data_IF_091953165496
#
_entry.id   IF_091953165496
#
_cell.length_a   1.000
_cell.length_b   1.000
_cell.length_c   1.000
_cell.angle_alpha   90.00
_cell.angle_beta   90.00
_cell.angle_gamma   90.00
#
_symmetry.space_group_name_H-M   'P 1'
#
loop_
_entity.id
_entity.type
_entity.pdbx_description
1 polymer ?
#
# COMPACT_ATOMS: atom_id res chain seq x y z
N UNK A 1 -19.23 7.87 -3.21
CA UNK A 1 -19.26 7.84 -1.47
C UNK A 1 -18.16 7.20 -1.43
N UNK A 2 -17.22 7.40 -1.34
CA UNK A 2 -16.00 6.01 -0.91
C UNK A 2 -15.96 5.69 0.69
N UNK A 3 -16.20 4.75 0.45
CA UNK A 3 -16.88 3.98 2.26
C UNK A 3 -15.42 4.22 2.99
N UNK A 4 -16.05 4.40 4.16
CA UNK A 4 -14.63 4.51 5.20
C UNK A 4 -14.12 3.27 5.64
N UNK A 5 -14.58 2.03 5.41
CA UNK A 5 -14.30 0.71 5.56
C UNK A 5 -13.09 0.34 4.61
N UNK A 6 -12.08 1.38 4.12
CA UNK A 6 -11.36 0.85 3.51
C UNK A 6 -9.76 1.31 4.18
N UNK A 7 -9.84 2.36 5.13
CA UNK A 7 -8.70 2.33 6.37
C UNK A 7 -8.97 1.23 7.19
N UNK A 8 -9.92 0.75 7.75
CA UNK A 8 -10.31 -0.73 8.20
C UNK A 8 -9.95 -1.86 7.58
N UNK A 9 -9.64 -1.75 6.21
CA UNK A 9 -9.13 -3.04 5.63
C UNK A 9 -7.58 -2.68 5.60
N UNK A 10 -7.02 -1.94 4.98
CA UNK A 10 -5.56 -1.33 5.22
C UNK A 10 -5.58 -1.93 6.69
N UNK A 11 -5.67 -1.36 7.84
CA UNK A 11 -5.58 -1.53 9.17
C UNK A 11 -5.78 -3.18 9.35
N UNK A 12 -6.57 -3.76 8.82
CA UNK A 12 -6.97 -5.66 9.02
C UNK A 12 -5.77 -6.21 8.50
N UNK A 13 -5.57 -5.87 6.97
CA UNK A 13 -4.49 -6.28 6.37
C UNK A 13 -3.19 -6.16 7.16
N UNK A 14 -2.67 -4.65 7.67
CA UNK A 14 -1.48 -4.65 8.11
C UNK A 14 -1.45 -5.44 10.14
N UNK A 15 -2.36 -5.64 10.45
CA UNK A 15 -3.17 -6.31 11.62
C UNK A 15 -2.66 -7.83 11.05
N UNK A 16 -2.90 -8.68 9.87
CA UNK A 16 -3.09 -9.88 9.60
C UNK A 16 -1.47 -10.50 9.67
N UNK A 17 -0.46 -8.83 8.19
CA UNK A 17 1.03 -9.34 7.80
C UNK A 17 1.78 -8.97 9.41
N UNK A 18 1.52 -8.16 10.24
CA UNK A 18 2.20 -8.37 11.88
C UNK A 18 2.06 -9.68 12.43
N UNK A 19 0.70 -10.19 12.33
CA UNK A 19 0.16 -11.59 13.59
C UNK A 19 0.72 -12.72 12.19
N UNK A 20 1.71 -12.41 11.23
CA UNK A 20 2.38 -13.35 10.44
C UNK A 20 3.94 -12.92 10.62
N UNK A 21 4.07 -12.18 11.18
CA UNK A 21 5.86 -11.82 11.48
C UNK A 21 6.18 -12.61 13.01
N UNK A 22 7.59 -13.45 12.46
CA UNK A 22 8.31 -14.41 13.62
C UNK A 22 7.77 -13.64 15.38
N UNK A 23 7.94 -12.81 15.41
CA UNK A 23 7.39 -11.95 17.17
C UNK A 23 6.47 -11.87 17.57
N UNK A 24 5.63 -12.06 16.43
CA UNK A 24 3.97 -12.31 16.83
C UNK A 24 3.14 -13.46 16.75
N UNK A 25 3.65 -14.12 15.63
CA UNK A 25 3.48 -15.31 14.80
C UNK A 25 3.68 -16.48 16.85
N UNK A 26 4.72 -16.08 17.14
CA UNK A 26 5.01 -17.44 18.13
C UNK A 26 3.77 -17.11 19.05
N UNK A 27 3.29 -16.23 19.43
CA UNK A 27 2.40 -16.28 20.78
C UNK A 27 0.72 -17.21 19.88
N UNK A 28 0.51 -16.76 18.98
CA UNK A 28 -1.08 -17.89 18.35
C UNK A 28 -0.45 -19.70 18.13
N UNK A 29 0.95 -19.22 17.89
CA UNK A 29 1.46 -20.58 16.72
C UNK A 29 1.27 -21.99 18.08
N UNK A 30 1.27 -21.36 18.85
CA UNK A 30 1.14 -22.56 20.17
C UNK A 30 0.20 -23.04 20.32
N UNK A 31 -0.71 -22.53 19.88
CA UNK A 31 -2.21 -23.18 20.01
C UNK A 31 -2.71 -23.18 18.69
N UNK A 32 -2.11 -23.69 17.58
CA UNK A 32 -2.63 -23.72 16.51
C UNK A 32 -1.70 -25.14 16.02
N UNK A 33 -3.28 -26.29 15.60
CA UNK A 33 -3.17 -27.14 15.34
C UNK A 33 -2.42 -27.90 14.12
N UNK A 34 -2.18 -27.09 13.20
CA UNK A 34 -1.70 -26.75 11.59
C UNK A 34 -0.62 -26.64 11.45
N UNK A 35 0.94 -26.87 11.52
CA UNK A 35 2.05 -26.62 11.12
C UNK A 35 2.48 -25.76 9.98
N UNK A 36 1.63 -25.45 9.08
CA UNK A 36 1.74 -24.62 7.61
C UNK A 36 1.59 -23.20 7.99
N UNK A 37 2.34 -22.33 7.81
CA UNK A 37 2.55 -20.72 8.44
C UNK A 37 1.14 -19.96 8.09
N UNK A 38 0.32 -20.30 7.94
CA UNK A 38 -1.45 -20.11 7.59
C UNK A 38 -1.71 -19.31 9.04
N UNK A 39 -2.29 -18.12 8.92
CA UNK A 39 -2.98 -17.72 10.21
C UNK A 39 -4.01 -18.09 10.68
N UNK A 40 -4.11 -18.97 12.02
CA UNK A 40 -5.09 -19.69 12.57
C UNK A 40 -6.24 -18.75 12.88
N UNK A 41 -7.49 -18.29 12.68
CA UNK A 41 -8.41 -17.65 13.16
C UNK A 41 -8.62 -17.92 14.46
N UNK A 42 -8.55 -19.44 14.76
CA UNK A 42 -8.99 -20.63 16.50
C UNK A 42 -7.93 -19.92 17.17
N UNK A 43 -6.34 -19.92 16.71
CA UNK A 43 -5.55 -19.71 17.53
C UNK A 43 -5.30 -18.48 18.04
N UNK A 44 -5.75 -17.58 16.90
CA UNK A 44 -5.97 -16.47 17.50
C UNK A 44 -6.40 -15.53 18.57
N UNK A 45 -7.83 -16.29 18.35
CA UNK A 45 -8.93 -16.34 19.52
C UNK A 45 -8.52 -17.07 20.60
N UNK A 46 -7.76 -17.89 20.90
CA UNK A 46 -7.14 -18.36 22.08
C UNK A 46 -6.25 -17.49 22.86
N UNK A 47 -5.60 -16.68 22.24
CA UNK A 47 -4.57 -15.72 22.75
C UNK A 47 -5.61 -14.47 23.28
N UNK A 48 -6.57 -13.94 22.45
CA UNK A 48 -7.22 -13.67 22.93
C UNK A 48 -8.01 -13.54 24.57
N UNK A 49 -8.60 -14.79 24.43
CA UNK A 49 -8.95 -15.63 25.13
C UNK A 49 -8.76 -15.74 26.62
N UNK A 50 -7.26 -15.73 26.83
CA UNK A 50 -5.91 -16.00 27.55
C UNK A 50 -6.10 -14.30 28.15
N UNK A 51 -5.65 -13.35 27.33
CA UNK A 51 -5.60 -12.37 27.66
C UNK A 51 -6.27 -11.59 28.94
N UNK A 52 -7.67 -11.77 28.17
CA UNK A 52 -9.30 -11.68 28.90
C UNK A 52 -9.27 -12.30 30.17
N UNK A 53 -9.07 -13.69 30.37
CA UNK A 53 -9.14 -14.29 31.74
C UNK A 53 -7.90 -13.85 32.65
N UNK A 54 -6.59 -13.24 32.04
CA UNK A 54 -5.58 -12.70 32.93
C UNK A 54 -5.66 -11.91 33.51
N UNK A 55 -6.35 -10.76 32.69
CA UNK A 55 -7.36 -9.28 32.84
C UNK A 55 -7.97 -9.42 33.85
N UNK A 56 -9.01 -10.39 33.88
CA UNK A 56 -9.72 -10.84 34.69
C UNK A 56 -11.24 -10.00 34.21
N UNK A 57 -11.47 -9.58 33.23
CA UNK A 57 -12.55 -9.34 31.98
C UNK A 57 -13.67 -10.53 31.55
N UNK A 58 -13.40 -11.86 31.50
CA UNK A 58 -13.77 -12.94 31.72
C UNK A 58 -14.16 -13.84 32.30
N UNK A 59 -14.99 -14.93 32.71
CA UNK A 59 -14.77 -16.07 33.25
C UNK A 59 -14.34 -16.99 32.37
N UNK A 60 -13.78 -18.44 33.14
CA UNK A 60 -13.81 -19.43 32.36
C UNK A 60 -14.98 -20.45 31.72
N UNK A 61 -15.70 -19.95 31.42
CA UNK A 61 -16.67 -19.99 30.60
C UNK A 61 -17.23 -19.28 29.26
N UNK A 62 -16.15 -18.48 29.42
CA UNK A 62 -16.09 -17.22 28.03
C UNK A 62 -15.71 -18.11 26.32
N UNK A 63 -16.90 -17.86 25.80
CA UNK A 63 -17.50 -18.46 24.29
C UNK A 63 -16.09 -18.40 23.56
N UNK A 64 -15.54 -19.16 23.57
CA UNK A 64 -14.14 -18.83 22.44
C UNK A 64 -14.54 -18.96 20.75
N UNK A 65 -15.68 -19.35 20.44
CA UNK A 65 -16.61 -19.59 19.27
C UNK A 65 -16.84 -18.23 18.59
N UNK A 66 -17.20 -16.75 19.99
CA UNK A 66 -17.42 -15.71 19.83
C UNK A 66 -15.91 -14.91 19.33
N UNK A 67 -15.22 -14.67 19.88
CA UNK A 67 -13.40 -14.46 19.84
C UNK A 67 -13.50 -14.59 18.55
N UNK A 68 -13.47 -16.00 17.62
CA UNK A 68 -13.45 -16.50 16.96
C UNK A 68 -14.03 -15.88 15.42
N UNK A 69 -15.39 -15.31 15.78
CA UNK A 69 -16.03 -14.58 14.87
C UNK A 69 -15.50 -12.89 14.80
N UNK A 70 -15.19 -12.42 15.88
CA UNK A 70 -14.78 -11.51 16.02
C UNK A 70 -13.17 -11.17 15.22
N UNK A 71 -12.83 -12.22 15.78
CA UNK A 71 -11.01 -12.25 15.14
C UNK A 71 -11.47 -12.31 13.47
N UNK A 72 -12.16 -12.89 12.74
CA UNK A 72 -12.56 -13.27 11.27
C UNK A 72 -12.79 -12.06 10.91
N UNK A 73 -14.07 -11.09 11.64
CA UNK A 73 -14.41 -9.78 11.16
C UNK A 73 -13.14 -8.74 11.12
N UNK A 74 -12.35 -8.77 12.10
CA UNK A 74 -11.29 -7.96 12.27
C UNK A 74 -10.26 -7.95 11.46
N UNK A 75 -9.96 -9.21 10.65
CA UNK A 75 -8.52 -9.72 10.07
C UNK A 75 -9.39 -10.33 8.56
N UNK A 76 -10.80 -9.92 8.22
CA UNK A 76 -10.63 -9.63 7.09
C UNK A 76 -11.50 -8.19 6.64
N UNK A 77 -11.24 -7.35 7.44
CA UNK A 77 -11.88 -5.86 7.66
C UNK A 77 -12.94 -5.68 7.07
N UNK A 78 -13.67 -6.78 8.14
CA UNK A 78 -15.19 -6.10 7.84
C UNK A 78 -15.39 -4.92 9.03
N UNK A 79 -14.58 -5.65 10.32
CA UNK A 79 -15.39 -4.61 11.38
C UNK A 79 -14.23 -4.60 12.04
N UNK A 80 -13.38 -3.66 12.06
CA UNK A 80 -12.30 -3.63 13.82
C UNK A 80 -12.87 -2.26 14.44
N UNK A 81 -13.47 -2.75 15.78
CA UNK A 81 -13.62 -1.17 16.66
C UNK A 81 -12.03 -0.64 17.49
N UNK A 82 -12.60 -0.08 17.72
CA UNK A 82 -11.05 0.56 19.06
C UNK A 82 -10.76 -0.31 19.83
N UNK A 83 -11.64 -0.48 20.82
CA UNK A 83 -11.30 -1.82 21.57
C UNK A 83 -10.99 -3.11 21.62
N UNK A 84 -11.92 -3.59 19.62
CA UNK A 84 -11.09 -4.73 19.19
C UNK A 84 -9.77 -4.46 19.19
N UNK A 85 -9.44 -3.75 18.20
CA UNK A 85 -7.83 -3.43 17.68
C UNK A 85 -6.93 -3.02 19.26
N UNK A 86 -7.56 -2.56 20.15
CA UNK A 86 -7.01 -2.75 21.61
C UNK A 86 -6.47 -4.02 22.07
N UNK A 87 -7.54 -4.64 21.93
CA UNK A 87 -7.37 -5.49 22.60
C UNK A 87 -6.13 -6.68 21.55
N UNK A 88 -5.69 -6.39 20.62
CA UNK A 88 -4.98 -7.16 20.09
C UNK A 88 -3.64 -6.81 20.04
N UNK A 89 -3.61 -5.09 20.17
CA UNK A 89 -2.49 -4.54 21.26
C UNK A 89 -2.24 -5.04 21.86
N UNK A 90 -2.72 -5.16 22.78
CA UNK A 90 -2.53 -5.39 24.10
C UNK A 90 -2.22 -7.25 24.37
N UNK A 91 -3.07 -8.54 23.95
CA UNK A 91 -2.81 -9.71 23.96
C UNK A 91 -2.12 -9.98 23.21
N UNK A 92 -1.06 -9.19 22.34
CA UNK A 92 -0.02 -9.54 21.01
C UNK A 92 1.32 -8.73 21.85
N UNK A 93 0.95 -7.79 22.62
CA UNK A 93 1.99 -6.69 22.86
C UNK A 93 2.90 -6.45 21.82
N UNK A 94 2.13 -5.53 20.95
CA UNK A 94 2.89 -4.89 19.54
C UNK A 94 3.29 -4.14 20.19
N UNK A 95 4.09 -3.39 19.19
CA UNK A 95 5.25 -2.52 19.54
C UNK A 95 4.60 -1.30 19.35
N UNK A 96 4.90 0.09 20.51
CA UNK A 96 4.23 1.31 19.96
C UNK A 96 3.57 1.64 18.69
N UNK A 97 5.12 1.98 18.10
CA UNK A 97 5.03 2.03 16.19
C UNK A 97 4.19 1.02 15.40
N UNK A 98 4.32 -0.04 16.02
CA UNK A 98 3.45 -0.74 15.20
C UNK A 98 1.75 -0.52 15.94
N UNK A 99 1.21 -0.32 16.96
CA UNK A 99 0.01 0.16 17.34
C UNK A 99 -0.76 1.31 16.78
N UNK A 100 0.19 2.40 16.79
CA UNK A 100 0.12 3.70 16.49
C UNK A 100 0.13 3.24 14.94
N UNK A 101 0.58 2.82 14.28
CA UNK A 101 0.59 2.56 12.80
C UNK A 101 -1.02 2.02 12.44
N UNK A 102 -1.65 1.30 13.10
CA UNK A 102 -2.74 0.80 12.71
C UNK A 102 -3.93 1.32 13.45
N UNK A 103 -3.63 2.22 14.70
CA UNK A 103 -4.81 3.26 15.10
C UNK A 103 -5.10 4.40 13.47
N UNK A 104 -3.60 4.70 13.48
CA UNK A 104 -3.36 5.60 12.37
C UNK A 104 -4.18 4.77 11.12
N UNK A 105 -3.88 4.21 10.83
CA UNK A 105 -4.32 3.28 9.34
C UNK A 105 -6.28 3.02 9.81
N UNK A 106 -6.52 2.68 11.00
CA UNK A 106 -8.31 2.39 11.48
C UNK A 106 -8.72 3.48 11.44
N UNK A 107 -8.24 4.53 11.82
CA UNK A 107 -9.19 6.59 12.28
C UNK A 107 -8.44 6.96 10.87
N UNK A 108 -7.51 6.78 10.04
CA UNK A 108 -7.42 7.31 8.59
C UNK A 108 -6.61 8.68 8.59
N UNK A 109 -5.55 8.72 9.49
CA UNK A 109 -4.82 9.69 10.46
C UNK A 109 -3.78 9.62 9.65
N UNK A 110 -3.36 10.93 9.48
CA UNK A 110 -1.14 10.85 9.12
C UNK A 110 -0.72 10.35 10.39
N UNK A 111 0.30 9.66 10.28
CA UNK A 111 1.74 9.63 11.18
C UNK A 111 2.33 10.54 10.36
N UNK A 112 4.01 10.68 11.13
CA UNK A 112 4.86 11.57 10.73
C UNK A 112 5.17 10.84 9.02
N UNK A 113 5.15 9.70 8.92
CA UNK A 113 6.14 9.07 7.50
C UNK A 113 4.64 8.21 6.97
N UNK A 114 3.71 8.17 7.19
CA UNK A 114 2.40 7.68 6.72
C UNK A 114 0.97 8.49 6.55
N UNK A 115 0.40 8.38 5.65
CA UNK A 115 -0.35 9.66 5.24
C UNK A 115 -1.42 8.51 4.09
N UNK A 116 -2.69 8.06 4.60
CA UNK A 116 -4.28 7.79 4.32
C UNK A 116 -5.10 8.89 3.31
N UNK A 117 -5.26 7.93 2.06
CA UNK A 117 -5.86 9.05 1.07
C UNK A 117 -7.70 9.08 0.90
N UNK A 118 -8.19 8.58 1.64
CA UNK A 118 -10.19 7.65 1.98
C UNK A 118 -10.64 8.49 1.28
N UNK A 119 -10.49 9.82 1.36
CA UNK A 119 -11.51 11.08 0.64
C UNK A 119 -10.90 12.62 0.97
N UNK A 120 -9.16 12.31 1.07
CA UNK A 120 -8.43 13.48 0.79
C UNK A 120 -8.90 13.90 2.08
N UNK A 121 -7.63 13.67 3.11
CA UNK A 121 -7.50 14.60 4.54
C UNK A 121 -7.26 16.35 4.36
N UNK A 122 -7.43 16.64 3.25
CA UNK A 122 -7.48 18.17 3.00
C UNK A 122 -8.79 18.83 2.26
N UNK A 123 -9.42 19.69 2.13
CA UNK A 123 -10.56 20.14 1.47
C UNK A 123 -9.93 19.92 -0.19
N UNK A 124 -10.56 19.87 -1.37
CA UNK A 124 -10.15 19.76 -2.66
C UNK A 124 -9.10 21.28 -3.32
N UNK A 125 -8.06 20.87 -3.53
CA UNK A 125 -6.98 21.85 -4.57
C UNK A 125 -7.37 21.55 -5.49
N UNK A 126 -6.29 22.39 -6.29
CA UNK A 126 -5.98 22.46 -7.89
C UNK A 126 -5.27 21.52 -8.15
N UNK A 127 -4.39 20.54 -8.93
CA UNK A 127 -3.40 20.28 -9.27
C UNK A 127 -2.41 21.32 -9.71
N UNK A 128 -1.32 20.48 -8.23
CA UNK A 128 -0.16 21.16 -7.89
C UNK A 128 0.94 21.48 -8.97
N UNK A 129 1.54 22.37 -9.16
CA UNK A 129 2.47 22.87 -9.86
C UNK A 129 3.80 21.05 -9.76
N UNK A 130 4.48 21.04 -11.14
CA UNK A 130 5.99 19.95 -10.67
C UNK A 130 7.06 21.09 -10.67
N UNK A 131 7.74 21.67 -9.93
CA UNK A 131 8.72 22.45 -9.93
C UNK A 131 9.97 21.66 -10.16
N UNK A 132 9.90 20.14 -10.35
CA UNK A 132 11.20 19.34 -10.32
C UNK A 132 10.54 17.56 -11.66
N UNK A 133 11.72 17.68 -12.24
CA UNK A 133 11.75 16.49 -12.87
C UNK A 133 12.34 15.09 -12.36
N UNK A 134 12.03 13.89 -13.31
CA UNK A 134 12.60 12.80 -12.44
C UNK A 134 13.31 12.45 -13.60
N UNK A 135 14.64 12.36 -12.57
CA UNK A 135 15.63 11.49 -13.88
C UNK A 135 16.02 10.12 -13.91
N UNK A 136 15.81 9.40 -12.73
CA UNK A 136 15.85 8.00 -12.64
C UNK A 136 14.16 7.64 -11.95
N UNK A 137 13.96 6.24 -12.15
CA UNK A 137 12.53 5.93 -11.69
C UNK A 137 12.66 4.28 -11.87
N UNK A 138 13.00 3.40 -10.39
CA UNK A 138 12.19 2.14 -10.19
C UNK A 138 11.27 2.05 -9.83
N UNK A 139 9.98 1.32 -10.00
CA UNK A 139 9.39 1.01 -9.64
C UNK A 139 9.06 -0.60 -9.69
N UNK A 140 8.55 -0.97 -8.50
CA UNK A 140 8.04 -2.43 -7.94
C UNK A 140 6.18 -2.63 -7.49
N UNK A 141 5.69 -3.42 -8.59
CA UNK A 141 4.12 -3.33 -8.44
C UNK A 141 4.08 -4.75 -7.98
N UNK A 142 3.24 -5.01 -6.48
CA UNK A 142 2.89 -6.25 -5.70
C UNK A 142 1.64 -6.71 -6.09
N UNK A 143 1.62 -7.74 -7.01
CA UNK A 143 0.01 -8.50 -6.67
C UNK A 143 0.00 -9.10 -6.35
N UNK A 144 -1.53 -9.01 -5.01
CA UNK A 144 -1.65 -10.42 -3.70
C UNK A 144 -2.58 -11.09 -4.28
N UNK A 145 -2.58 -12.30 -3.65
CA UNK A 145 -3.17 -13.66 -4.01
C UNK A 145 -4.57 -13.34 -4.21
N UNK A 146 -5.36 -12.39 -4.30
CA UNK A 146 -6.84 -11.76 -4.49
C UNK A 146 -6.52 -10.86 -5.54
N UNK A 147 -5.71 -11.28 -5.99
CA UNK A 147 -5.78 -10.49 -8.05
C UNK A 147 -6.15 -8.80 -7.63
N UNK A 148 -5.68 -8.26 -6.01
CA UNK A 148 -5.39 -7.16 -6.15
C UNK A 148 -4.04 -6.52 -6.02
N UNK A 149 -3.61 -5.12 -6.69
CA UNK A 149 -2.58 -4.75 -5.92
C UNK A 149 -2.47 -4.10 -4.59
N UNK A 150 -1.54 -4.93 -3.67
CA UNK A 150 -1.05 -4.87 -2.65
C UNK A 150 -0.20 -3.43 -1.89
N UNK A 151 1.33 -3.64 -2.87
CA UNK A 151 2.10 -2.67 -2.37
C UNK A 151 2.86 -2.11 -3.91
N UNK A 152 2.36 -1.08 -4.46
CA UNK A 152 3.37 -0.33 -5.38
C UNK A 152 4.94 0.40 -4.33
N UNK A 153 5.84 0.34 -4.94
CA UNK A 153 7.17 0.64 -4.12
C UNK A 153 7.54 1.86 -5.47
N UNK A 154 7.96 2.92 -5.06
CA UNK A 154 8.48 3.52 -5.95
C UNK A 154 10.16 4.41 -5.57
N UNK A 155 11.30 3.59 -6.11
CA UNK A 155 12.26 4.88 -5.97
C UNK A 155 12.68 5.73 -7.09
N UNK A 156 13.12 7.38 -6.70
CA UNK A 156 12.93 8.31 -7.83
C UNK A 156 14.44 8.95 -7.89
N UNK A 157 15.54 9.71 -8.16
CA UNK A 157 16.03 10.69 -8.14
C UNK A 157 15.20 11.55 -9.11
N UNK A 158 14.98 12.45 -7.80
CA UNK A 158 14.50 13.88 -8.72
C UNK A 158 15.44 14.92 -8.65
N UNK A 159 15.26 15.92 -9.55
CA UNK A 159 15.95 17.07 -9.80
C UNK A 159 15.29 18.24 -9.76
N UNK A 160 15.42 19.67 -9.11
CA UNK A 160 14.71 20.77 -8.99
C UNK A 160 14.67 21.15 -10.10
N UNK A 161 14.05 22.04 -10.61
CA UNK A 161 14.31 22.84 -12.26
C UNK A 161 13.58 24.24 -11.22
N UNK A 162 12.95 24.26 -9.98
CA UNK A 162 12.37 25.73 -9.56
C UNK A 162 12.89 25.60 -8.11
N UNK A 163 13.15 26.70 -7.37
CA UNK A 163 13.29 26.42 -5.95
C UNK A 163 11.92 25.90 -5.52
N UNK A 164 12.12 24.50 -4.42
CA UNK A 164 10.98 24.08 -4.10
C UNK A 164 11.13 23.14 -2.97
N UNK A 165 10.51 22.96 -1.76
CA UNK A 165 10.69 22.28 -0.49
C UNK A 165 9.95 21.05 -0.83
N UNK A 166 9.02 20.34 -1.67
CA UNK A 166 8.03 20.39 -1.54
C UNK A 166 8.10 19.43 -3.38
N UNK A 167 7.57 17.82 -3.03
CA UNK A 167 7.01 16.35 -3.82
C UNK A 167 5.70 16.37 -3.81
N UNK A 168 4.99 16.43 -4.77
CA UNK A 168 3.53 15.92 -5.03
C UNK A 168 3.71 14.73 -5.92
N UNK A 169 3.12 13.71 -5.36
CA UNK A 169 2.51 12.57 -5.41
C UNK A 169 1.15 12.12 -6.10
N UNK A 170 0.95 11.45 -7.35
CA UNK A 170 -0.58 11.57 -8.37
C UNK A 170 -1.07 10.27 -8.46
N UNK A 171 -2.24 9.87 -8.38
CA UNK A 171 -2.59 9.01 -8.30
C UNK A 171 -4.36 8.46 -8.48
N UNK A 172 -4.52 7.79 -9.07
CA UNK A 172 -6.40 7.58 -9.33
C UNK A 172 -7.33 7.13 -8.34
N UNK A 173 -6.89 6.68 -7.48
CA UNK A 173 -7.50 5.80 -6.17
C UNK A 173 -7.45 6.58 -4.82
N UNK A 174 -8.85 6.57 -4.08
CA UNK A 174 -8.53 6.99 -2.89
C UNK A 174 -8.58 5.72 -1.61
N UNK A 175 -8.20 4.52 -2.47
CA UNK A 175 -8.26 3.36 -2.03
C UNK A 175 -6.43 3.04 -1.62
N UNK A 176 -5.94 3.68 -0.92
CA UNK A 176 -4.62 3.81 -1.05
C UNK A 176 -4.21 4.71 0.41
N UNK A 177 -2.77 4.09 0.91
CA UNK A 177 -2.00 4.52 1.97
C UNK A 177 -0.64 4.85 1.41
N UNK A 178 0.15 6.59 1.91
CA UNK A 178 1.41 6.41 0.91
C UNK A 178 2.25 6.55 2.58
N UNK A 179 3.25 6.02 2.50
CA UNK A 179 4.16 6.40 3.15
C UNK A 179 5.64 6.14 2.83
N UNK A 180 6.03 7.35 3.26
CA UNK A 180 7.38 8.23 3.26
C UNK A 180 8.42 7.28 3.39
N UNK A 181 9.64 6.32 2.83
CA UNK A 181 10.26 5.75 3.52
C UNK A 181 11.80 6.67 3.46
N UNK A 182 12.12 7.62 2.73
CA UNK A 182 13.63 8.67 2.48
C UNK A 182 13.14 9.34 1.71
N UNK A 183 13.41 10.46 1.98
CA UNK A 183 13.38 12.05 1.46
C UNK A 183 12.84 12.59 1.83
N UNK A 184 12.05 12.87 2.90
CA UNK A 184 10.50 13.65 3.01
C UNK A 184 9.97 12.70 4.16
N UNK A 185 8.79 13.91 4.11
CA UNK A 185 7.32 13.48 5.68
C UNK A 185 6.24 14.06 4.40
N UNK A 186 5.42 13.12 4.13
CA UNK A 186 3.84 13.19 4.24
C UNK A 186 2.92 14.20 5.07
N UNK A 187 2.94 15.29 4.16
CA UNK A 187 2.29 16.59 5.49
C UNK A 187 0.91 16.82 4.72
N UNK A 188 0.02 16.24 3.52
CA UNK A 188 -1.09 16.70 3.51
C UNK A 188 -1.23 15.39 2.34
N UNK A 189 -2.61 15.00 2.19
CA UNK A 189 -3.61 14.49 1.02
C UNK A 189 -4.67 15.34 0.58
N UNK A 190 -5.23 15.29 -0.40
CA UNK A 190 -6.23 16.30 -1.66
C UNK A 190 -6.33 15.43 -2.25
N UNK A 191 -7.96 15.47 -2.79
CA UNK A 191 -7.79 15.72 -4.35
C UNK A 191 -8.49 16.52 -4.69
N UNK A 192 -7.85 16.62 -6.10
CA UNK A 192 -7.80 17.27 -7.68
C UNK A 192 -9.20 17.67 -7.74
N UNK A 193 -9.63 18.81 -7.27
CA UNK A 193 -11.45 19.32 -7.73
C UNK A 193 -11.22 19.00 -9.69
N UNK A 194 -12.66 18.77 -9.43
CA UNK A 194 -13.69 17.89 -10.53
C UNK A 194 -12.42 16.97 -11.06
N UNK A 195 -11.53 15.93 -10.02
CA UNK A 195 -11.07 14.71 -11.38
C UNK A 195 -11.30 13.82 -9.81
N UNK A 196 -11.00 12.42 -10.60
CA UNK A 196 -10.46 11.52 -9.63
C UNK A 196 -9.22 11.49 -8.83
N UNK A 197 -8.28 12.29 -9.45
CA UNK A 197 -7.10 12.44 -8.82
C UNK A 197 -6.94 12.50 -7.55
N UNK A 198 -6.21 12.16 -6.57
CA UNK A 198 -5.74 12.66 -5.26
C UNK A 198 -4.00 12.39 -5.67
N UNK A 199 -3.38 13.49 -4.60
CA UNK A 199 -2.19 14.02 -4.36
C UNK A 199 -1.42 13.66 -3.06
N UNK A 200 -0.51 13.45 -2.74
CA UNK A 200 0.06 13.51 -1.49
C UNK A 200 0.84 14.42 -2.07
N UNK A 201 1.66 15.58 -0.70
CA UNK A 201 2.15 16.36 -0.64
C UNK A 201 3.56 16.03 0.10
N UNK A 202 4.45 15.80 -0.19
CA UNK A 202 5.51 15.29 0.67
C UNK A 202 6.46 16.67 1.41
N UNK A 203 7.17 17.35 2.27
CA UNK A 203 7.93 17.97 2.41
C UNK A 203 9.38 17.28 2.22
N UNK A 204 10.41 17.53 1.67
CA UNK A 204 11.44 17.14 1.57
C UNK A 204 12.24 17.29 2.88
N UNK A 205 13.14 16.68 2.88
CA UNK A 205 13.79 16.83 4.18
C UNK A 205 14.58 17.68 3.83
N UNK A 206 14.83 18.15 3.03
CA UNK A 206 15.98 19.87 2.55
C UNK A 206 15.02 20.42 1.24
N UNK A 207 14.86 21.58 1.44
CA UNK A 207 14.42 22.51 0.36
C UNK A 207 15.60 22.32 -0.93
N UNK A 208 15.56 22.85 -2.19
CA UNK A 208 16.31 22.44 -3.06
C UNK A 208 16.25 23.46 -4.25
N UNK A 209 17.38 23.81 -4.77
CA UNK A 209 17.15 24.97 -5.42
C UNK A 209 17.55 24.17 -7.02
N UNK A 210 17.47 25.10 -8.11
CA UNK A 210 17.00 24.63 -9.01
C UNK A 210 18.84 24.05 -9.71
N UNK A 211 18.68 22.91 -10.25
CA UNK A 211 19.80 21.84 -10.61
C UNK A 211 20.49 20.71 -9.34
N UNK A 212 19.58 21.14 -8.16
CA UNK A 212 19.54 20.38 -7.30
C UNK A 212 19.17 19.00 -7.20
N UNK A 213 19.52 18.26 -6.49
CA UNK A 213 18.87 16.61 -6.38
C UNK A 213 18.67 16.48 -5.13
N UNK A 214 17.95 14.90 -5.23
CA UNK A 214 16.82 14.00 -3.97
C UNK A 214 16.81 13.27 -4.63
N UNK A 215 17.10 11.95 -3.53
CA UNK A 215 16.35 10.60 -3.97
C UNK A 215 14.93 11.04 -2.80
N UNK A 216 14.36 10.40 -3.29
CA UNK A 216 12.32 10.12 -2.90
C UNK A 216 12.32 8.42 -2.55
N UNK A 217 11.91 7.89 -1.68
CA UNK A 217 11.45 6.14 -1.63
C UNK A 217 10.19 6.57 -0.92
N UNK A 218 9.21 6.08 -1.85
CA UNK A 218 8.24 5.94 -1.27
C UNK A 218 7.08 4.64 -1.18
N UNK A 219 6.16 4.35 -0.14
CA UNK A 219 5.51 3.30 -1.39
C UNK A 219 3.64 3.75 -0.97
N UNK A 220 3.12 3.00 -1.91
CA UNK A 220 1.38 3.41 -2.04
C UNK A 220 1.01 1.86 -1.73
N UNK A 221 0.02 1.60 -0.83
CA UNK A 221 -0.41 0.51 0.13
C UNK A 221 -1.72 0.71 -0.05
N UNK A 222 -2.69 -0.63 -1.13
CA UNK A 222 -3.71 -0.67 -1.87
C UNK A 222 -4.63 -1.29 -0.87
N UNK A 223 -5.99 -1.26 -0.81
CA UNK A 223 -6.80 -2.08 -0.10
C UNK A 223 -8.42 -1.67 -1.12
N UNK A 224 -8.03 -2.08 -2.37
CA UNK A 224 -9.03 -1.91 -3.27
C UNK A 224 -10.46 -2.75 -2.75
N UNK A 225 -11.84 -2.56 -3.20
CA UNK A 225 -12.77 -3.06 -2.46
C UNK A 225 -13.20 -4.93 -3.65
N UNK A 226 -12.28 -3.86 -5.05
CA UNK A 226 -12.47 -5.76 -5.90
C UNK A 226 -11.31 -5.42 -6.99
N UNK A 227 -10.47 -6.56 -7.28
CA UNK A 227 -9.23 -6.58 -7.57
C UNK A 227 -9.62 -5.24 -9.22
N UNK A 228 -8.82 -4.19 -9.12
CA UNK A 228 -8.74 -3.30 -10.68
C UNK A 228 -8.70 -4.04 -11.46
N UNK A 229 -8.76 -3.32 -12.85
CA UNK A 229 -8.26 -3.95 -14.40
C UNK A 229 -6.79 -4.30 -13.96
N UNK A 230 -6.60 -5.84 -14.85
CA UNK A 230 -5.08 -6.37 -14.88
C UNK A 230 -4.16 -6.01 -15.04
N UNK A 231 -4.09 -4.58 -14.96
CA UNK A 231 -2.63 -3.33 -15.55
C UNK A 231 -2.01 -2.71 -14.63
N UNK A 232 -0.73 -2.27 -14.84
CA UNK A 232 0.04 -1.37 -14.05
C UNK A 232 0.57 -0.72 -15.59
N UNK A 233 0.60 0.78 -15.28
CA UNK A 233 0.85 1.41 -16.38
C UNK A 233 1.59 3.21 -15.68
N UNK A 234 2.40 3.21 -16.24
CA UNK A 234 3.29 4.46 -15.98
C UNK A 234 3.49 5.63 -16.97
N UNK A 235 2.93 6.42 -16.86
CA UNK A 235 3.49 7.80 -17.75
C UNK A 235 4.97 8.14 -17.19
N UNK A 236 6.04 8.29 -17.81
CA UNK A 236 7.21 8.87 -18.11
C UNK A 236 7.52 10.44 -19.09
N UNK A 237 8.46 11.03 -18.31
CA UNK A 237 8.51 12.39 -18.85
C UNK A 237 9.71 12.40 -19.21
N UNK A 238 9.80 12.86 -20.60
CA UNK A 238 10.92 13.00 -21.15
C UNK A 238 12.59 13.12 -20.40
N UNK A 239 12.42 13.42 -19.31
CA UNK A 239 13.82 13.63 -18.14
C UNK A 239 14.15 12.39 -17.87
N UNK A 240 13.93 11.23 -17.67
CA UNK A 240 13.84 10.00 -17.40
C UNK A 240 14.67 9.55 -18.29
N UNK A 241 16.00 9.31 -16.95
CA UNK A 241 17.53 8.49 -18.37
C UNK A 241 17.24 7.19 -17.69
N UNK A 242 16.75 7.08 -16.91
CA UNK A 242 16.78 5.47 -16.35
C UNK A 242 15.60 4.99 -15.93
N UNK A 243 14.98 4.02 -16.32
CA UNK A 243 13.69 3.09 -16.22
C UNK A 243 13.30 1.83 -15.75
N UNK A 244 13.37 1.30 -14.76
CA UNK A 244 12.89 0.06 -13.84
C UNK A 244 11.73 -0.25 -13.56
N UNK A 245 10.90 -1.34 -14.30
CA UNK A 245 9.82 -1.49 -13.61
C UNK A 245 9.79 -3.34 -13.61
N UNK A 246 8.90 -3.43 -12.19
CA UNK A 246 9.23 -5.24 -12.13
C UNK A 246 7.38 -5.17 -11.41
N UNK A 247 6.86 -6.06 -11.82
CA UNK A 247 5.61 -6.65 -11.44
C UNK A 247 5.96 -7.78 -10.71
N UNK A 248 5.20 -8.10 -9.30
CA UNK A 248 5.33 -9.50 -8.46
C UNK A 248 4.06 -9.95 -8.30
N UNK A 249 3.69 -11.17 -8.47
CA UNK A 249 2.55 -12.00 -8.36
C UNK A 249 2.53 -12.83 -7.16
N UNK A 250 1.52 -12.55 -6.45
CA UNK A 250 1.58 -14.45 -5.56
C UNK A 250 1.30 -15.19 -6.46
N UNK A 251 2.08 -16.46 -5.78
CA UNK A 251 2.00 -17.93 -6.25
C UNK A 251 0.60 -18.25 -6.39
N UNK A 252 -0.52 -17.60 -5.57
CA UNK A 252 -1.88 -18.39 -5.90
C UNK A 252 -2.54 -17.15 -6.87
N UNK A 253 -2.04 -16.13 -7.17
CA UNK A 253 -2.19 -15.12 -8.71
C UNK A 253 -1.85 -15.20 -9.63
N UNK A 254 -0.98 -15.94 -9.89
CA UNK A 254 0.11 -16.09 -11.68
C UNK A 254 -0.89 -16.33 -12.89
N UNK A 255 -0.56 -14.89 -13.78
CA UNK A 255 -1.17 -14.57 -15.18
C UNK A 255 -1.12 -15.55 -16.14
N UNK A 256 -1.97 -16.42 -16.51
CA UNK A 256 -2.06 -17.54 -18.01
C UNK A 256 -1.79 -16.15 -18.48
N UNK A 257 -1.25 -14.84 -19.13
CA UNK A 257 -0.89 -14.25 -20.06
C UNK A 257 -0.55 -12.48 -19.71
N UNK A 258 1.18 -12.65 -19.78
CA UNK A 258 1.55 -11.18 -19.52
C UNK A 258 2.02 -10.56 -20.51
N UNK A 259 1.65 -9.56 -21.41
CA UNK A 259 2.18 -8.77 -21.98
C UNK A 259 2.91 -7.48 -21.39
N UNK A 260 4.30 -6.91 -21.93
CA UNK A 260 4.49 -5.33 -21.88
C UNK A 260 3.95 -4.90 -22.53
N UNK A 261 3.78 -3.87 -22.51
CA UNK A 261 3.20 -2.94 -23.51
C UNK A 261 3.42 -1.41 -23.77
N UNK A 262 3.48 -0.58 -24.50
CA UNK A 262 3.51 0.46 -24.74
C UNK A 262 1.88 1.60 -25.03
N UNK A 263 1.74 2.55 -24.37
CA UNK A 263 0.41 3.29 -24.68
C UNK A 263 0.77 4.79 -25.17
N UNK A 264 -0.48 5.63 -25.63
CA UNK A 264 -0.17 6.86 -26.36
C UNK A 264 -0.47 7.84 -25.41
N UNK A 265 -0.99 7.56 -24.40
CA UNK A 265 -1.63 8.03 -23.20
C UNK A 265 -2.03 7.18 -22.19
N UNK A 266 -1.99 7.91 -20.96
CA UNK A 266 -3.12 7.15 -19.52
C UNK A 266 -4.42 6.63 -19.97
N UNK A 267 -4.95 7.55 -20.69
CA UNK A 267 -6.42 7.20 -20.98
C UNK A 267 -6.69 6.28 -21.91
N UNK A 268 -5.44 5.82 -22.97
CA UNK A 268 -5.79 5.04 -23.98
C UNK A 268 -6.34 4.04 -23.51
N UNK A 269 -7.28 3.19 -24.27
CA UNK A 269 -7.67 1.68 -23.82
C UNK A 269 -6.97 0.59 -24.38
N UNK A 270 -6.16 0.87 -25.54
CA UNK A 270 -5.07 -0.20 -26.07
C UNK A 270 -3.75 0.32 -26.01
N UNK A 271 -2.97 -0.67 -25.66
CA UNK A 271 -1.83 -0.12 -26.52
C UNK A 271 -1.55 -0.49 -27.54
N UNK A 272 -0.90 0.51 -28.27
CA UNK A 272 0.15 0.53 -29.77
C UNK A 272 1.11 -0.74 -29.93
N UNK A 273 1.47 -0.34 -28.80
CA UNK A 273 2.66 -2.15 -28.67
C UNK A 273 2.58 -3.14 -27.85
N UNK A 274 2.28 -4.48 -28.07
CA UNK A 274 2.63 -5.46 -26.84
C UNK A 274 3.47 -6.18 -27.68
N UNK A 275 3.67 -7.16 -26.38
CA UNK A 275 4.63 -8.18 -26.51
C UNK A 275 4.52 -9.15 -25.45
N UNK A 276 5.19 -10.82 -25.50
CA UNK A 276 4.55 -11.61 -24.76
C UNK A 276 5.84 -11.72 -23.93
N UNK A 277 5.50 -11.77 -22.08
CA UNK A 277 6.94 -11.72 -21.55
C UNK A 277 6.59 -12.65 -20.33
N UNK A 278 7.23 -13.68 -19.96
CA UNK A 278 7.58 -14.70 -19.36
C UNK A 278 7.71 -14.14 -17.70
N UNK A 279 6.96 -14.97 -17.16
CA UNK A 279 7.58 -14.51 -15.74
C UNK A 279 8.65 -15.35 -15.37
N UNK A 280 9.76 -14.86 -14.45
CA UNK A 280 10.88 -15.62 -13.60
C UNK A 280 10.54 -15.43 -12.83
N UNK A 281 10.36 -16.78 -11.59
CA UNK A 281 10.40 -16.45 -10.13
C UNK A 281 8.96 -15.79 -9.69
N UNK A 282 7.95 -15.71 -10.40
CA UNK A 282 6.44 -15.09 -10.22
C UNK A 282 6.84 -13.51 -10.34
N UNK A 283 7.67 -12.97 -11.13
CA UNK A 283 8.38 -11.96 -11.54
C UNK A 283 8.10 -11.38 -12.89
N UNK A 284 8.01 -10.42 -13.90
CA UNK A 284 8.61 -9.92 -14.60
C UNK A 284 9.24 -8.19 -14.46
N UNK A 285 10.35 -7.97 -14.95
CA UNK A 285 10.88 -6.63 -15.07
C UNK A 285 11.38 -6.58 -16.32
N UNK A 286 11.43 -5.37 -16.39
CA UNK A 286 12.35 -4.48 -17.63
C UNK A 286 12.90 -3.36 -17.13
N UNK A 287 14.17 -2.46 -17.76
CA UNK A 287 14.92 -1.95 -18.02
C UNK A 287 15.04 -0.94 -18.70
N UNK A 288 15.07 0.20 -19.25
CA UNK A 288 15.52 1.05 -20.25
C UNK A 288 15.61 2.67 -20.53
N UNK A 289 16.12 3.22 -21.25
CA UNK A 289 16.07 4.70 -21.46
C UNK A 289 14.75 4.93 -22.15
N UNK A 290 13.93 5.71 -21.63
CA UNK A 290 13.12 6.11 -22.52
C UNK A 290 12.99 6.63 -23.49
N UNK A 291 12.56 6.83 -24.72
CA UNK A 291 12.21 7.05 -25.79
C UNK A 291 12.11 8.79 -25.79
N UNK A 292 11.79 9.00 -24.90
CA UNK A 292 10.60 10.49 -24.58
C UNK A 292 9.77 10.36 -23.46
N UNK A 293 8.74 11.53 -24.01
CA UNK A 293 7.66 10.78 -23.02
C UNK A 293 6.57 9.67 -23.43
N UNK A 294 6.50 9.29 -22.99
CA UNK A 294 5.12 7.77 -23.01
C UNK A 294 4.65 7.12 -22.01
N UNK A 295 4.24 6.35 -22.28
CA UNK A 295 3.51 5.20 -21.20
C UNK A 295 3.59 3.80 -21.68
N UNK A 296 4.60 3.35 -20.32
CA UNK A 296 4.98 2.06 -20.49
C UNK A 296 4.45 0.81 -18.53
N UNK A 297 4.57 -0.35 -19.35
CA UNK A 297 4.17 -0.77 -18.49
C UNK A 297 3.52 -2.42 -18.85
N UNK A 298 2.71 -2.92 -17.87
CA UNK A 298 2.17 -4.01 -18.03
C UNK A 298 0.59 -4.49 -18.15
N UNK A 299 0.08 -5.60 -18.87
CA UNK A 299 -1.09 -5.64 -18.80
C UNK A 299 -1.15 -7.42 -19.05
N UNK A 300 -2.11 -8.18 -18.07
CA UNK A 300 -1.94 -9.54 -17.83
C UNK A 300 -3.52 -10.12 -18.15
N UNK A 301 -3.69 -11.23 -18.06
CA UNK A 301 -4.79 -12.22 -17.94
C UNK A 301 -5.21 -13.31 -16.83
N UNK A 302 -5.80 -12.91 -16.15
CA UNK A 302 -5.87 -13.98 -15.12
C UNK A 302 -6.12 -15.67 -15.64
#
# INVERSE_FOLDING_TARGET
MVDPAWGLRLAARRLTELLGEPRYRRRWQVHSVVRRGELSRAAVAAVLAEHLFDAGEVDDGHRSRSLENRVGRALNGDRISDATLELFIRAFELTDEHADELRSLRSGRSTARQLVVASALGAEGPMPPRPWRTLQLAEEHHVGPDRSPRLHHTRQLLEAVEPTDRYTYAFDTAHAAVSVLQGGDPVRAFRVRGTPIHVVEVLLSRPLLPGQTTHLEYQTVFAYPEPPAPEFRRGVSASVRHLAITVHFDPAARPRELLRGRWASVESETAEEAEPVALVDGQASFELVPPGRCVLGYRWEW
#
